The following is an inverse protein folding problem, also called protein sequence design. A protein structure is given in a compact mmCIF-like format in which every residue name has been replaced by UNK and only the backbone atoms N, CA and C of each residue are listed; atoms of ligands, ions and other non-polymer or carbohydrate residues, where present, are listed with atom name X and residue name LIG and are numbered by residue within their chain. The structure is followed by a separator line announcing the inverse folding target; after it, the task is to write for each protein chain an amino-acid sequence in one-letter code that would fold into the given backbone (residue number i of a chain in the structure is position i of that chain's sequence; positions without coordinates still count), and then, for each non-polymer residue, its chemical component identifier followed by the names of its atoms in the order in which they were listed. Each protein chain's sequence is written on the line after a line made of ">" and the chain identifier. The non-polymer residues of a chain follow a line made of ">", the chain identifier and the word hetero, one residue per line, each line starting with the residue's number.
data_IF_123789490742
#
_entry.id   IF_123789490742
#
_cell.length_a   1.000
_cell.length_b   1.000
_cell.length_c   1.000
_cell.angle_alpha   90.00
_cell.angle_beta   90.00
_cell.angle_gamma   90.00
#
_symmetry.space_group_name_H-M   'P 1'
#
loop_
_entity.id
_entity.type
_entity.pdbx_description
1 polymer ?
#
# COMPACT_ATOMS: atom_id res chain seq x y z
N UNK A 1 -16.44 -17.02 56.57
CA UNK A 1 -17.68 -17.27 56.68
C UNK A 1 -18.44 -17.55 55.61
N UNK A 2 -18.63 -18.84 55.53
CA UNK A 2 -20.15 -18.81 54.67
C UNK A 2 -21.56 -18.92 55.61
N UNK A 3 -21.86 -18.31 54.58
CA UNK A 3 -24.33 -18.45 55.08
C UNK A 3 -24.39 -18.60 53.31
N UNK A 4 -25.04 -19.50 53.80
CA UNK A 4 -26.12 -20.44 52.82
C UNK A 4 -27.44 -19.84 53.27
N UNK A 5 -28.18 -19.68 52.63
CA UNK A 5 -29.81 -19.36 53.41
C UNK A 5 -30.68 -20.27 52.15
N UNK A 6 -32.23 -20.76 52.19
CA UNK A 6 -32.41 -22.21 51.66
C UNK A 6 -33.45 -22.48 51.00
N UNK A 7 -33.56 -23.90 50.96
CA UNK A 7 -34.57 -24.34 50.25
C UNK A 7 -36.26 -24.29 50.98
N UNK A 8 -37.14 -23.84 50.63
CA UNK A 8 -38.36 -23.86 50.87
C UNK A 8 -39.44 -24.91 49.99
N UNK A 9 -39.67 -26.25 51.13
CA UNK A 9 -40.49 -27.37 50.33
C UNK A 9 -41.92 -27.50 50.77
N UNK A 10 -42.47 -27.47 50.00
CA UNK A 10 -44.39 -27.64 50.06
C UNK A 10 -44.48 -29.46 49.37
N UNK A 11 -44.63 -29.96 50.46
CA UNK A 11 -45.62 -31.11 50.24
C UNK A 11 -46.98 -31.05 49.88
N UNK A 12 -47.58 -31.60 48.72
CA UNK A 12 -49.17 -32.24 48.62
C UNK A 12 -49.53 -33.82 48.78
N UNK A 13 -50.34 -34.07 49.84
CA UNK A 13 -50.70 -35.26 49.67
C UNK A 13 -51.47 -35.94 49.01
N UNK A 14 -51.20 -37.93 48.67
CA UNK A 14 -52.22 -38.63 47.69
C UNK A 14 -53.32 -38.84 48.77
N UNK A 15 -54.83 -38.83 48.49
CA UNK A 15 -56.09 -38.99 48.78
C UNK A 15 -56.42 -39.97 47.86
N UNK A 16 -56.66 -41.58 48.17
CA UNK A 16 -57.58 -42.71 47.45
C UNK A 16 -58.90 -42.71 48.01
N UNK A 17 -59.71 -42.32 47.32
CA UNK A 17 -61.05 -43.03 47.35
C UNK A 17 -61.28 -43.74 46.42
N UNK A 18 -62.38 -45.27 46.64
CA UNK A 18 -62.95 -45.77 46.14
C UNK A 18 -63.96 -46.54 44.95
N UNK A 19 -63.93 -47.73 44.92
CA UNK A 19 -63.73 -48.06 43.66
C UNK A 19 -65.61 -48.31 43.50
N UNK A 20 -65.98 -48.70 42.27
CA UNK A 20 -67.20 -49.03 41.90
C UNK A 20 -67.04 -50.16 40.46
N UNK A 21 -67.06 -51.49 40.45
CA UNK A 21 -67.73 -51.57 38.87
C UNK A 21 -68.61 -50.91 38.64
N UNK A 22 -68.48 -51.04 37.09
CA UNK A 22 -69.33 -51.63 36.55
C UNK A 22 -69.41 -51.21 34.51
N UNK A 23 -69.45 -52.34 34.03
CA UNK A 23 -69.64 -52.45 32.48
C UNK A 23 -68.54 -52.43 31.24
N UNK A 24 -68.47 -53.16 30.82
CA UNK A 24 -67.34 -53.35 29.23
C UNK A 24 -68.17 -52.82 28.35
N UNK A 25 -68.24 -51.74 27.56
CA UNK A 25 -68.42 -51.93 26.39
C UNK A 25 -67.70 -51.45 25.22
N UNK A 26 -67.57 -52.43 24.41
CA UNK A 26 -66.42 -53.16 23.55
C UNK A 26 -66.77 -51.61 22.39
N UNK A 27 -65.81 -50.30 22.69
CA UNK A 27 -65.88 -49.25 21.50
C UNK A 27 -64.35 -49.55 20.82
N UNK A 28 -64.63 -50.55 19.84
CA UNK A 28 -63.33 -49.99 18.57
C UNK A 28 -62.70 -48.79 18.25
N UNK A 29 -61.94 -48.70 19.33
CA UNK A 29 -61.20 -47.25 18.64
C UNK A 29 -60.03 -47.54 17.40
N UNK A 30 -60.78 -46.95 16.33
CA UNK A 30 -60.37 -46.53 15.05
C UNK A 30 -58.69 -45.72 15.10
N UNK A 31 -57.45 -46.18 15.52
CA UNK A 31 -56.78 -45.45 15.88
C UNK A 31 -56.14 -44.94 14.13
N UNK A 32 -56.60 -43.85 13.72
CA UNK A 32 -55.77 -43.03 12.67
C UNK A 32 -54.37 -42.55 12.98
N UNK A 33 -53.36 -43.36 12.72
CA UNK A 33 -52.19 -43.28 12.78
C UNK A 33 -51.81 -42.19 12.04
N UNK A 34 -52.01 -40.70 11.83
CA UNK A 34 -51.80 -39.63 11.32
C UNK A 34 -49.84 -39.62 11.16
N UNK A 35 -49.67 -40.31 10.38
CA UNK A 35 -48.21 -39.84 10.11
C UNK A 35 -48.04 -38.67 10.12
N UNK A 36 -47.71 -38.35 10.79
CA UNK A 36 -46.71 -36.94 10.56
C UNK A 36 -45.49 -36.77 9.99
N UNK A 37 -45.50 -36.58 8.45
CA UNK A 37 -45.08 -36.30 7.08
C UNK A 37 -43.91 -34.85 7.92
N UNK A 38 -42.67 -34.95 8.94
CA UNK A 38 -42.04 -34.13 8.57
C UNK A 38 -41.65 -33.51 7.44
N UNK A 39 -41.79 -32.55 6.76
CA UNK A 39 -41.06 -32.87 5.68
C UNK A 39 -39.61 -32.21 5.89
N UNK A 40 -39.20 -33.21 5.28
CA UNK A 40 -37.32 -33.55 5.11
C UNK A 40 -36.92 -32.11 4.98
N UNK A 41 -36.59 -31.26 6.26
CA UNK A 41 -35.70 -29.80 5.58
C UNK A 41 -34.84 -30.42 4.82
N UNK A 42 -34.77 -30.44 3.40
CA UNK A 42 -34.25 -30.67 2.67
C UNK A 42 -32.66 -29.34 2.77
N UNK A 43 -32.03 -28.71 3.52
CA UNK A 43 -30.95 -27.82 3.40
C UNK A 43 -30.08 -28.29 2.31
N UNK A 44 -30.64 -27.60 0.80
CA UNK A 44 -29.98 -27.79 0.03
C UNK A 44 -28.44 -26.81 0.58
N UNK A 45 -27.48 -27.20 0.74
CA UNK A 45 -26.13 -26.78 0.96
C UNK A 45 -26.11 -25.81 -0.39
N UNK A 46 -26.21 -24.81 -0.63
CA UNK A 46 -26.11 -23.95 -1.24
C UNK A 46 -24.63 -23.78 -1.57
N UNK A 47 -23.91 -24.32 -2.61
CA UNK A 47 -22.53 -24.53 -2.71
C UNK A 47 -22.34 -23.63 -3.93
N UNK A 48 -21.34 -22.66 -3.55
CA UNK A 48 -20.71 -21.70 -3.98
C UNK A 48 -19.44 -21.31 -4.61
N UNK A 49 -19.09 -21.88 -5.54
CA UNK A 49 -17.53 -21.61 -6.14
C UNK A 49 -17.02 -20.36 -5.38
N UNK A 50 -15.69 -20.40 -5.67
CA UNK A 50 -14.76 -19.15 -5.00
C UNK A 50 -14.81 -18.26 -5.72
N UNK A 51 -15.40 -16.77 -4.77
CA UNK A 51 -15.22 -15.06 -5.44
C UNK A 51 -14.10 -14.01 -4.14
N UNK A 52 -13.47 -13.35 -5.31
CA UNK A 52 -12.54 -12.47 -4.32
C UNK A 52 -13.61 -11.32 -3.68
N UNK A 53 -13.23 -11.28 -2.17
CA UNK A 53 -13.57 -10.23 -1.45
C UNK A 53 -12.66 -9.25 -1.50
N UNK A 54 -11.47 -9.46 -1.42
CA UNK A 54 -10.50 -8.46 -1.93
C UNK A 54 -9.76 -9.25 -2.94
N UNK A 55 -9.08 -8.52 -3.62
CA UNK A 55 -8.32 -8.56 -4.50
C UNK A 55 -7.00 -7.97 -4.03
N UNK A 56 -5.45 -8.27 -4.89
CA UNK A 56 -4.42 -7.31 -4.67
C UNK A 56 -4.64 -6.55 -5.12
N UNK A 57 -3.52 -5.46 -4.82
CA UNK A 57 -3.03 -4.35 -5.48
C UNK A 57 -1.99 -4.61 -7.09
N UNK A 58 -2.20 -3.98 -8.10
CA UNK A 58 -1.76 -4.78 -9.27
C UNK A 58 -0.11 -4.42 -8.98
N UNK A 59 -0.31 -3.79 -7.94
CA UNK A 59 1.40 -3.46 -7.58
C UNK A 59 1.17 -2.88 -6.06
N UNK A 60 2.68 -3.54 -5.45
CA UNK A 60 2.94 -3.35 -4.32
C UNK A 60 4.16 -2.84 -4.16
N UNK A 61 4.75 -1.78 -3.97
CA UNK A 61 6.24 -1.01 -3.41
C UNK A 61 6.15 -1.12 -1.96
N UNK A 62 7.42 -1.75 -1.55
CA UNK A 62 8.04 -1.19 0.06
C UNK A 62 9.58 -0.83 0.05
N UNK A 63 9.96 -0.62 1.07
CA UNK A 63 11.46 -0.62 1.47
C UNK A 63 11.61 -1.79 2.21
N UNK A 64 13.11 -2.03 1.50
CA UNK A 64 13.80 -3.34 2.59
C UNK A 64 13.79 -3.29 3.88
N UNK A 65 13.61 -1.75 4.42
CA UNK A 65 13.58 -2.04 5.98
C UNK A 65 12.20 -2.22 6.22
N UNK A 66 11.01 -1.61 5.32
CA UNK A 66 9.88 -1.69 6.04
C UNK A 66 9.37 -3.20 5.95
N UNK A 67 9.51 -3.82 4.98
CA UNK A 67 8.74 -5.01 4.81
C UNK A 67 7.66 -4.78 4.09
N UNK A 68 7.04 -5.95 3.30
CA UNK A 68 6.07 -5.76 2.83
C UNK A 68 4.69 -7.20 2.99
N UNK A 69 3.80 -6.43 2.60
CA UNK A 69 2.66 -7.29 2.57
C UNK A 69 1.63 -7.41 1.47
N UNK A 70 1.46 -8.41 1.19
CA UNK A 70 -0.10 -8.72 0.28
C UNK A 70 -0.50 -9.45 0.72
N UNK A 71 -2.21 -9.28 0.74
CA UNK A 71 -3.44 -9.86 0.97
C UNK A 71 -4.15 -10.19 -0.01
N UNK A 72 -4.69 -11.41 0.04
CA UNK A 72 -5.86 -11.98 -0.51
C UNK A 72 -7.21 -12.41 -0.21
N UNK A 73 -8.05 -12.13 -0.04
CA UNK A 73 -9.31 -12.56 0.63
C UNK A 73 -10.32 -13.17 -0.22
N UNK A 74 -10.60 -14.56 -0.35
CA UNK A 74 -11.57 -14.93 -1.23
C UNK A 74 -12.91 -15.70 -0.42
N UNK A 75 -13.96 -15.87 -0.56
CA UNK A 75 -15.28 -16.39 -0.18
C UNK A 75 -16.09 -17.54 -0.86
N UNK A 76 -16.23 -18.65 -0.23
CA UNK A 76 -17.11 -19.87 -0.81
C UNK A 76 -17.53 -20.37 -0.35
N UNK A 77 -18.31 -21.66 -0.82
CA UNK A 77 -19.23 -21.93 0.41
C UNK A 77 -18.91 -23.69 -0.43
N UNK A 78 -18.15 -25.00 0.23
CA UNK A 78 -17.21 -24.67 1.28
C UNK A 78 -16.41 -23.47 1.55
N UNK A 79 -15.70 -23.16 2.55
CA UNK A 79 -14.60 -21.84 2.34
C UNK A 79 -13.73 -22.50 1.60
N UNK A 80 -13.17 -21.42 0.59
CA UNK A 80 -11.83 -22.27 0.04
C UNK A 80 -10.19 -22.10 0.25
N UNK A 81 -9.27 -22.86 -0.17
CA UNK A 81 -8.12 -22.80 0.37
C UNK A 81 -7.63 -21.37 -0.57
N UNK A 82 -6.82 -20.63 -0.09
CA UNK A 82 -6.32 -19.85 -0.58
C UNK A 82 -4.86 -19.79 -0.51
N UNK A 83 -4.39 -19.93 -1.45
CA UNK A 83 -2.46 -19.97 -1.69
C UNK A 83 -2.21 -18.74 -3.20
N UNK A 84 -0.91 -19.01 -2.88
CA UNK A 84 0.10 -18.07 -4.26
C UNK A 84 0.66 -19.01 -5.26
N UNK A 85 0.65 -18.50 -6.35
CA UNK A 85 0.93 -18.64 -7.30
C UNK A 85 2.32 -18.25 -8.36
N UNK A 86 3.46 -18.84 -8.91
CA UNK A 86 4.43 -17.64 -9.84
C UNK A 86 3.33 -17.22 -11.32
N UNK A 87 3.93 -16.37 -12.14
CA UNK A 87 3.84 -16.46 -13.51
C UNK A 87 3.81 -18.10 -14.39
N UNK A 88 4.39 -18.37 -13.60
CA UNK A 88 4.17 -20.10 -14.97
C UNK A 88 3.24 -20.82 -13.86
N UNK A 89 2.90 -20.60 -13.02
CA UNK A 89 1.33 -21.13 -12.48
C UNK A 89 2.24 -22.32 -11.62
N UNK A 90 3.62 -22.18 -11.14
CA UNK A 90 4.03 -23.18 -10.04
C UNK A 90 3.41 -22.88 -8.89
N UNK A 91 3.32 -23.06 -7.83
CA UNK A 91 3.27 -23.48 -6.36
C UNK A 91 4.56 -22.36 -5.75
N UNK A 92 4.23 -21.55 -4.80
CA UNK A 92 5.40 -20.72 -4.46
C UNK A 92 5.06 -21.04 -2.68
N UNK A 93 6.04 -21.36 -2.11
CA UNK A 93 6.31 -22.30 -1.18
C UNK A 93 6.83 -20.74 -0.08
N UNK A 94 7.25 -21.02 1.06
CA UNK A 94 7.87 -19.94 2.25
C UNK A 94 9.08 -20.06 2.18
N UNK A 95 9.62 -19.54 2.16
CA UNK A 95 11.35 -19.35 1.98
C UNK A 95 11.70 -18.35 3.68
N UNK A 96 12.24 -19.07 4.71
CA UNK A 96 12.81 -18.56 6.10
C UNK A 96 13.66 -17.37 5.24
N UNK A 97 12.76 -16.16 6.72
CA UNK A 97 13.79 -15.32 6.90
C UNK A 97 13.92 -13.98 5.00
N UNK A 98 12.73 -14.66 4.24
CA UNK A 98 12.55 -13.96 2.78
C UNK A 98 11.43 -13.62 2.59
N UNK A 99 10.47 -14.73 2.58
CA UNK A 99 9.16 -14.54 2.30
C UNK A 99 8.04 -15.35 2.97
N UNK A 100 7.24 -15.52 3.54
CA UNK A 100 6.30 -16.21 4.18
C UNK A 100 4.48 -16.00 3.57
N UNK A 101 4.29 -17.24 3.61
CA UNK A 101 2.93 -17.52 2.39
C UNK A 101 2.20 -18.41 3.87
N UNK A 102 1.21 -17.38 4.41
CA UNK A 102 0.19 -17.86 5.63
C UNK A 102 -1.10 -18.02 5.33
N UNK A 103 -1.19 -19.01 6.09
CA UNK A 103 -3.07 -19.95 5.96
C UNK A 103 -3.65 -18.90 5.82
N UNK A 104 -4.28 -17.51 5.88
CA UNK A 104 -4.98 -16.58 5.88
C UNK A 104 -5.22 -15.85 4.36
N UNK A 105 -4.42 -16.16 3.47
CA UNK A 105 -4.15 -15.97 2.51
C UNK A 105 -3.24 -14.72 2.19
N UNK A 106 -2.40 -14.42 3.06
CA UNK A 106 -1.57 -13.09 3.26
C UNK A 106 -0.11 -13.61 2.48
N UNK A 107 0.88 -13.06 1.41
CA UNK A 107 1.62 -13.01 1.30
C UNK A 107 2.46 -12.44 2.35
N UNK A 108 3.74 -12.45 3.21
CA UNK A 108 5.12 -11.46 3.74
C UNK A 108 5.93 -11.44 3.49
N UNK A 109 6.15 -10.11 2.97
CA UNK A 109 8.13 -10.43 3.26
C UNK A 109 8.59 -9.60 4.60
N UNK A 110 9.68 -10.36 5.15
CA UNK A 110 10.43 -9.68 6.36
C UNK A 110 11.15 -8.25 5.71
N UNK A 111 11.36 -7.78 6.60
CA UNK A 111 12.30 -6.58 6.66
C UNK A 111 14.16 -7.33 6.09
N UNK A 112 14.71 -7.02 5.25
CA UNK A 112 16.10 -7.77 4.84
C UNK A 112 17.04 -6.90 4.74
N UNK A 113 18.40 -7.21 4.71
CA UNK A 113 19.49 -6.23 4.72
C UNK A 113 19.89 -6.20 3.25
N UNK A 114 20.59 -4.94 2.13
CA UNK A 114 20.61 -4.93 1.17
C UNK A 114 21.31 -6.14 0.08
N UNK A 115 22.17 -6.86 0.61
CA UNK A 115 22.69 -8.00 0.46
C UNK A 115 21.70 -8.97 0.05
N UNK A 116 20.71 -9.42 0.90
CA UNK A 116 19.88 -10.78 0.75
C UNK A 116 18.85 -10.00 -0.17
N UNK A 117 18.80 -9.15 -0.63
CA UNK A 117 17.69 -8.80 -2.15
C UNK A 117 18.07 -10.00 -3.46
N UNK A 118 16.95 -10.94 -3.16
CA UNK A 118 16.41 -11.38 -4.34
C UNK A 118 15.53 -11.27 -5.41
N UNK A 119 16.09 -10.94 -6.52
CA UNK A 119 15.25 -10.57 -7.72
C UNK A 119 13.95 -11.75 -7.66
N UNK A 120 14.40 -12.59 -7.95
CA UNK A 120 13.31 -13.81 -8.13
C UNK A 120 12.18 -13.99 -6.94
N UNK A 121 12.61 -13.00 -6.11
CA UNK A 121 11.37 -12.94 -4.80
C UNK A 121 11.01 -11.54 -4.30
N UNK A 122 11.83 -10.51 -4.40
CA UNK A 122 12.18 -9.34 -4.10
C UNK A 122 11.50 -8.17 -5.29
N UNK A 123 11.57 -8.78 -6.78
CA UNK A 123 11.11 -8.07 -7.73
C UNK A 123 10.53 -9.24 -8.52
N UNK A 124 9.27 -9.76 -8.29
CA UNK A 124 8.70 -11.03 -9.04
C UNK A 124 6.95 -10.32 -9.07
N UNK A 125 6.14 -11.00 -10.05
CA UNK A 125 4.77 -11.21 -10.13
C UNK A 125 4.47 -12.37 -9.36
N UNK A 126 3.40 -12.23 -8.80
CA UNK A 126 2.64 -13.53 -7.81
C UNK A 126 1.08 -13.08 -8.43
N UNK A 127 0.52 -14.54 -8.56
CA UNK A 127 -1.18 -14.41 -8.27
C UNK A 127 -1.20 -15.26 -7.12
N UNK A 128 -2.68 -15.08 -6.80
CA UNK A 128 -3.14 -15.73 -6.10
C UNK A 128 -4.51 -16.28 -6.50
N UNK A 129 -4.25 -17.39 -5.98
CA UNK A 129 -5.09 -19.03 -5.97
C UNK A 129 -6.09 -19.20 -5.15
N UNK A 130 -7.81 -19.32 -5.20
CA UNK A 130 -8.65 -19.75 -4.57
C UNK A 130 -9.42 -20.71 -4.85
N UNK A 131 -9.33 -21.94 -4.04
CA UNK A 131 -10.17 -23.17 -4.86
C UNK A 131 -10.62 -23.49 -3.73
N UNK A 132 -12.10 -24.27 -4.29
CA UNK A 132 -12.98 -25.16 -3.30
C UNK A 132 -13.55 -26.08 -3.93
N UNK A 133 -14.31 -27.26 -3.41
CA UNK A 133 -15.06 -28.45 -4.60
C UNK A 133 -15.52 -28.20 -5.52
N UNK A 134 -16.26 -26.91 -5.80
CA UNK A 134 -17.31 -26.08 -7.08
C UNK A 134 -16.51 -25.37 -7.63
N UNK A 135 -15.01 -25.24 -7.50
CA UNK A 135 -14.63 -24.41 -8.61
C UNK A 135 -13.03 -23.43 -8.27
N UNK A 136 -12.10 -23.01 -8.82
CA UNK A 136 -10.90 -21.98 -8.60
C UNK A 136 -11.35 -20.89 -9.56
N UNK A 137 -10.48 -19.78 -9.00
CA UNK A 137 -10.09 -18.10 -9.30
C UNK A 137 -9.09 -18.06 -8.74
N UNK A 138 -8.44 -16.98 -10.21
CA UNK A 138 -7.21 -16.75 -10.14
C UNK A 138 -7.54 -15.21 -10.15
N UNK A 139 -6.85 -14.77 -9.03
CA UNK A 139 -6.54 -12.96 -9.27
C UNK A 139 -5.89 -12.45 -10.36
N UNK A 140 -5.20 -11.24 -10.86
CA UNK A 140 -4.92 -10.54 -11.23
C UNK A 140 -3.47 -10.58 -11.20
N UNK A 141 -2.05 -10.16 -11.65
CA UNK A 141 -1.22 -10.06 -11.67
C UNK A 141 -0.84 -8.88 -10.62
N UNK A 142 0.15 -9.40 -9.69
CA UNK A 142 0.86 -8.78 -8.63
C UNK A 142 1.94 -8.66 -8.48
N UNK A 143 2.67 -6.96 -9.23
CA UNK A 143 3.47 -7.09 -9.29
C UNK A 143 4.37 -6.33 -7.82
N UNK A 144 5.18 -7.50 -6.98
CA UNK A 144 6.06 -6.83 -5.77
C UNK A 144 7.29 -6.25 -6.70
N UNK A 145 7.86 -5.16 -5.53
CA UNK A 145 8.48 -4.44 -6.04
C UNK A 145 9.28 -4.02 -4.39
N UNK A 146 10.26 -4.88 -4.33
CA UNK A 146 10.88 -4.22 -2.90
C UNK A 146 11.67 -3.16 -3.35
N UNK A 147 12.36 -2.14 -2.37
CA UNK A 147 13.49 -1.47 -2.82
C UNK A 147 14.03 -0.82 -1.45
N UNK A 148 15.08 -1.35 -1.97
CA UNK A 148 16.68 -1.23 -0.97
C UNK A 148 16.74 0.33 -0.62
N UNK A 149 16.65 0.88 0.14
CA UNK A 149 16.60 1.92 1.29
C UNK A 149 18.09 2.54 1.23
N UNK A 150 18.18 3.28 0.46
CA UNK A 150 19.77 3.82 0.34
C UNK A 150 20.00 5.31 0.50
N UNK A 151 20.57 6.34 1.27
CA UNK A 151 20.75 7.39 1.78
C UNK A 151 21.27 7.99 0.11
N UNK A 152 20.80 8.92 -0.01
CA UNK A 152 20.93 10.11 -1.13
C UNK A 152 21.15 11.76 -0.68
N UNK A 153 21.74 12.17 -1.42
CA UNK A 153 22.17 13.74 -1.15
C UNK A 153 21.47 14.83 -2.56
N UNK A 154 20.33 15.01 -2.90
CA UNK A 154 20.06 15.71 -4.11
C UNK A 154 20.75 17.28 -3.89
N UNK A 155 21.68 17.22 -5.48
CA UNK A 155 22.11 18.44 -5.96
C UNK A 155 21.60 19.41 -6.71
N UNK A 156 21.63 20.83 -6.44
CA UNK A 156 21.27 22.24 -7.26
C UNK A 156 22.14 22.64 -7.51
N UNK A 157 21.95 22.84 -9.40
CA UNK A 157 22.73 23.71 -10.13
C UNK A 157 22.87 24.90 -9.75
N UNK A 158 23.92 25.54 -10.25
CA UNK A 158 23.72 26.85 -10.22
C UNK A 158 24.21 27.61 -11.65
N UNK A 159 22.71 27.70 -12.49
CA UNK A 159 22.91 28.23 -13.66
C UNK A 159 23.10 29.79 -14.08
N UNK A 160 23.36 29.85 -15.21
CA UNK A 160 24.30 31.38 -15.49
C UNK A 160 23.00 31.99 -16.33
N UNK A 161 22.90 32.97 -16.52
CA UNK A 161 22.45 33.88 -17.19
C UNK A 161 22.11 35.94 -17.19
N UNK A 162 22.03 36.45 -17.96
CA UNK A 162 21.94 38.05 -18.34
C UNK A 162 20.76 38.62 -17.51
N UNK A 163 20.95 40.01 -16.78
CA UNK A 163 19.57 40.42 -16.12
C UNK A 163 18.67 40.70 -17.17
N UNK A 164 17.19 40.83 -16.52
CA UNK A 164 15.97 40.53 -17.38
C UNK A 164 15.51 39.25 -18.16
N UNK A 165 16.60 38.52 -17.95
CA UNK A 165 16.35 36.61 -18.34
C UNK A 165 15.45 35.86 -17.48
N UNK A 166 14.78 34.77 -17.87
CA UNK A 166 14.73 33.84 -17.23
C UNK A 166 15.12 33.18 -17.17
N UNK A 167 15.70 32.70 -15.67
CA UNK A 167 16.57 30.92 -15.49
C UNK A 167 15.48 29.77 -14.99
N UNK A 168 16.25 28.72 -15.31
CA UNK A 168 15.79 27.75 -14.68
C UNK A 168 16.71 26.99 -13.89
N UNK A 169 16.23 26.45 -12.52
CA UNK A 169 17.50 26.39 -11.61
C UNK A 169 16.94 24.49 -11.74
N UNK A 170 17.77 23.81 -11.70
CA UNK A 170 17.66 22.35 -11.13
C UNK A 170 17.90 21.39 -10.15
N UNK A 171 17.21 20.61 -9.91
CA UNK A 171 17.51 19.93 -8.83
C UNK A 171 17.71 18.39 -9.32
N UNK A 172 19.12 18.26 -8.98
CA UNK A 172 19.68 16.49 -9.35
C UNK A 172 19.24 15.85 -8.16
N UNK A 173 18.12 14.83 -9.08
CA UNK A 173 18.49 13.59 -7.80
C UNK A 173 19.22 12.26 -8.12
N UNK A 174 20.02 11.51 -7.63
CA UNK A 174 20.61 10.17 -8.17
C UNK A 174 19.74 9.59 -8.74
N UNK A 175 20.19 9.22 -9.66
CA UNK A 175 19.17 8.04 -10.98
C UNK A 175 18.62 6.66 -10.39
N UNK A 176 19.99 6.26 -8.96
CA UNK A 176 19.18 5.20 -8.60
C UNK A 176 17.99 5.22 -7.47
N UNK A 177 17.92 6.67 -6.87
CA UNK A 177 16.16 6.81 -6.58
C UNK A 177 15.06 7.76 -6.93
N UNK A 178 15.24 8.00 -7.92
CA UNK A 178 14.65 8.98 -9.43
C UNK A 178 13.25 8.13 -9.31
N UNK A 179 12.76 7.34 -9.61
CA UNK A 179 11.59 6.63 -9.38
C UNK A 179 10.77 6.75 -8.12
N UNK A 180 11.72 6.94 -7.20
CA UNK A 180 10.49 7.10 -5.96
C UNK A 180 11.17 8.31 -5.30
N UNK A 181 11.75 9.14 -5.74
CA UNK A 181 11.61 10.38 -5.03
C UNK A 181 11.38 11.93 -6.22
N UNK A 182 10.81 12.74 -5.30
CA UNK A 182 10.21 13.90 -6.12
C UNK A 182 10.59 15.16 -5.31
N UNK A 183 10.88 16.45 -6.03
CA UNK A 183 11.48 17.77 -5.50
C UNK A 183 10.32 18.25 -4.96
N UNK A 184 9.83 18.45 -4.05
CA UNK A 184 8.31 19.09 -3.21
C UNK A 184 8.58 20.63 -2.48
N UNK A 185 9.71 21.33 -2.65
CA UNK A 185 9.81 22.65 -2.71
C UNK A 185 11.27 23.32 -2.49
N UNK A 186 11.42 24.54 -3.32
CA UNK A 186 12.42 25.19 -3.48
C UNK A 186 13.03 26.12 -2.27
N UNK A 187 13.81 26.21 -1.11
CA UNK A 187 14.37 27.11 -0.24
C UNK A 187 15.13 28.32 -0.12
N UNK A 188 14.37 29.35 -0.79
CA UNK A 188 15.44 30.56 -0.39
C UNK A 188 16.30 30.94 0.60
N UNK A 189 17.36 31.01 1.29
CA UNK A 189 17.50 31.80 2.59
C UNK A 189 17.57 33.26 2.33
N UNK A 190 17.43 33.73 3.25
CA UNK A 190 16.68 33.28 5.08
C UNK A 190 16.02 32.14 4.82
N UNK A 191 14.75 32.10 4.35
CA UNK A 191 13.41 31.70 4.93
C UNK A 191 12.43 31.87 4.31
N UNK A 192 12.91 32.07 2.87
CA UNK A 192 11.67 31.55 1.98
C UNK A 192 11.89 30.09 1.14
N UNK A 193 10.09 29.80 1.39
CA UNK A 193 9.74 28.42 0.85
C UNK A 193 9.16 28.21 -0.29
N UNK A 194 9.21 27.97 -1.73
CA UNK A 194 8.67 28.03 -2.80
C UNK A 194 8.25 26.68 -2.93
N UNK A 195 6.71 26.79 -3.20
CA UNK A 195 6.01 25.43 -3.40
C UNK A 195 5.27 25.67 -4.88
N UNK A 196 5.42 24.40 -5.39
CA UNK A 196 4.82 24.46 -6.99
C UNK A 196 2.70 25.26 -6.67
N UNK A 197 3.09 25.93 -8.02
CA UNK A 197 1.85 26.92 -8.65
C UNK A 197 1.47 26.81 -9.49
N UNK A 198 0.28 26.46 -9.53
CA UNK A 198 -0.08 26.23 -11.24
C UNK A 198 -0.33 27.88 -11.67
N UNK A 199 -0.46 28.82 -11.28
CA UNK A 199 -0.31 30.29 -11.78
C UNK A 199 1.46 31.10 -11.64
N UNK A 200 1.59 31.44 -12.90
CA UNK A 200 2.72 31.99 -12.26
C UNK A 200 2.78 33.76 -12.74
N UNK A 201 2.47 33.91 -11.28
CA UNK A 201 1.76 34.91 -10.48
C UNK A 201 2.97 36.07 -9.91
N UNK A 202 4.22 35.22 -10.05
CA UNK A 202 5.05 35.98 -8.88
C UNK A 202 6.36 35.51 -9.68
N UNK A 203 7.36 36.52 -8.91
CA UNK A 203 9.16 35.89 -9.26
C UNK A 203 9.47 34.78 -9.58
N UNK A 204 9.28 33.65 -8.58
CA UNK A 204 9.23 32.36 -8.60
C UNK A 204 7.85 31.63 -9.04
N UNK A 205 8.38 30.65 -10.11
CA UNK A 205 7.67 29.66 -10.36
C UNK A 205 8.42 28.19 -10.22
N UNK A 206 7.72 26.98 -9.27
CA UNK A 206 8.09 25.96 -9.54
C UNK A 206 7.48 24.72 -10.65
N UNK A 207 7.92 24.11 -11.17
CA UNK A 207 7.23 23.74 -12.33
C UNK A 207 6.96 22.03 -11.37
N UNK A 208 5.98 21.71 -12.47
CA UNK A 208 5.45 20.13 -12.19
C UNK A 208 6.90 19.27 -11.99
N UNK A 209 7.56 19.32 -12.73
CA UNK A 209 8.61 18.39 -13.14
C UNK A 209 10.04 19.01 -11.58
N UNK A 210 9.82 19.26 -11.04
CA UNK A 210 10.46 20.15 -9.61
C UNK A 210 11.27 20.98 -9.68
N UNK A 211 11.76 21.57 -11.35
CA UNK A 211 12.34 22.68 -11.60
C UNK A 211 11.90 24.06 -11.03
N UNK A 212 12.50 24.79 -10.46
CA UNK A 212 12.72 26.20 -10.00
C UNK A 212 13.42 27.14 -11.50
N UNK A 213 11.62 27.73 -12.26
CA UNK A 213 11.87 29.33 -12.79
C UNK A 213 11.53 30.22 -12.05
N UNK A 214 13.20 30.96 -12.18
CA UNK A 214 13.01 32.59 -11.87
C UNK A 214 13.05 33.42 -13.22
N UNK A 215 12.02 34.08 -13.04
CA UNK A 215 11.40 35.17 -14.02
C UNK A 215 11.98 36.49 -13.75
N UNK A 216 12.37 37.58 -14.51
CA UNK A 216 13.17 38.36 -14.82
C UNK A 216 14.50 38.83 -13.75
N UNK A 217 15.54 38.04 -13.93
CA UNK A 217 16.63 37.84 -12.75
C UNK A 217 17.44 39.00 -12.42
N UNK A 218 17.73 39.64 -11.79
CA UNK A 218 18.54 40.79 -11.86
C UNK A 218 20.01 40.70 -10.66
N UNK A 219 20.41 41.41 -10.20
CA UNK A 219 21.75 41.77 -9.43
C UNK A 219 21.09 41.05 -7.97
N UNK A 220 20.18 41.65 -7.16
CA UNK A 220 19.39 40.78 -6.26
C UNK A 220 19.63 39.46 -6.16
N UNK A 221 19.10 38.60 -7.55
CA UNK A 221 18.80 37.26 -7.12
C UNK A 221 20.24 36.44 -7.08
N UNK A 222 21.45 37.20 -7.46
CA UNK A 222 22.69 36.51 -7.75
C UNK A 222 23.56 36.43 -5.95
N UNK A 223 22.73 37.28 -5.46
CA UNK A 223 23.15 37.29 -3.94
C UNK A 223 22.33 35.92 -3.10
N UNK A 224 21.34 35.45 -3.46
CA UNK A 224 20.74 34.46 -3.03
C UNK A 224 21.16 33.03 -3.18
N UNK A 225 20.87 32.30 -1.95
CA UNK A 225 21.24 31.06 -2.34
C UNK A 225 20.24 29.71 -2.38
N UNK A 226 19.76 28.63 -2.83
CA UNK A 226 18.71 27.82 -3.31
C UNK A 226 19.24 26.72 -2.68
N UNK A 227 18.47 25.78 -2.13
CA UNK A 227 18.44 24.47 -1.86
C UNK A 227 16.76 23.69 -2.50
N UNK A 228 17.04 22.85 -2.89
CA UNK A 228 16.11 21.98 -2.95
C UNK A 228 15.55 20.79 -1.86
N UNK A 229 14.41 20.64 -1.34
CA UNK A 229 13.80 19.72 -0.67
C UNK A 229 13.24 19.18 -1.35
N UNK A 230 13.47 17.79 -1.20
CA UNK A 230 13.13 16.10 -1.52
C UNK A 230 12.08 15.48 -0.72
N UNK A 231 11.46 14.55 -1.08
CA UNK A 231 10.58 13.32 -0.64
C UNK A 231 10.38 12.98 -1.45
N UNK A 232 10.79 11.20 -0.46
CA UNK A 232 10.99 9.55 -0.73
C UNK A 232 9.86 8.76 -0.23
N UNK A 233 8.76 9.00 -1.02
CA UNK A 233 7.79 8.19 -1.31
C UNK A 233 6.96 6.63 -0.90
N UNK A 234 8.63 6.04 -0.30
CA UNK A 234 8.67 4.84 -0.23
C UNK A 234 8.79 5.19 1.86
N UNK A 235 9.72 5.49 2.03
CA UNK A 235 10.24 5.70 3.67
C UNK A 235 9.76 7.19 4.10
N UNK A 236 9.13 7.88 3.48
CA UNK A 236 8.68 9.39 4.00
C UNK A 236 9.37 10.32 4.10
N UNK A 237 10.79 10.10 3.99
CA UNK A 237 12.16 11.10 4.66
C UNK A 237 11.64 12.29 3.66
N UNK A 238 12.18 13.58 4.52
CA UNK A 238 12.38 14.41 3.33
C UNK A 238 14.28 14.85 3.40
N UNK A 239 14.35 15.14 2.55
CA UNK A 239 15.95 15.67 2.37
C UNK A 239 15.80 16.84 1.41
N UNK A 240 16.88 17.65 2.62
CA UNK A 240 17.42 18.88 1.55
C UNK A 240 18.82 18.90 1.14
N UNK A 241 18.95 19.49 0.16
CA UNK A 241 20.21 19.63 -0.49
C UNK A 241 21.57 20.17 0.48
N UNK A 242 22.91 19.17 0.63
CA UNK A 242 23.48 19.95 1.41
C UNK A 242 24.50 20.62 0.36
N UNK A 243 24.41 20.96 -0.70
CA UNK A 243 24.86 22.37 -1.63
C UNK A 243 23.49 23.15 -2.06
N UNK A 244 24.58 24.43 -2.17
CA UNK A 244 23.58 25.46 -2.61
C UNK A 244 23.66 26.00 -3.98
N UNK A 245 22.58 26.12 -4.59
CA UNK A 245 22.26 26.76 -6.24
C UNK A 245 22.78 28.59 -5.80
N UNK A 246 23.21 28.87 -6.77
CA UNK A 246 23.69 30.39 -6.90
C UNK A 246 22.75 30.63 -8.58
N UNK A 247 22.15 32.01 -8.53
CA UNK A 247 22.28 32.50 -10.02
C UNK A 247 23.74 33.33 -10.67
N UNK A 248 24.25 32.41 -11.98
CA UNK A 248 25.37 33.41 -11.64
C UNK A 248 25.63 34.51 -12.93
N UNK A 249 25.27 35.64 -12.83
CA UNK A 249 25.19 36.69 -13.58
C UNK A 249 26.20 37.01 -14.76
N UNK A 250 26.08 36.78 -16.02
CA UNK A 250 26.96 37.56 -16.96
C UNK A 250 26.88 38.72 -17.59
N UNK A 251 27.24 39.83 -17.56
CA UNK A 251 27.20 40.77 -17.92
C UNK A 251 27.46 40.98 -19.48
N UNK A 252 26.96 41.46 -20.42
CA UNK A 252 26.20 41.98 -21.62
C UNK A 252 27.41 42.43 -22.11
N UNK A 253 28.26 43.55 -21.13
CA UNK A 253 29.16 44.67 -21.82
C UNK A 253 30.56 44.01 -21.42
N UNK A 254 30.94 42.59 -20.79
CA UNK A 254 32.14 41.76 -20.79
C UNK A 254 31.98 40.95 -22.00
N UNK A 255 31.21 40.30 -22.74
CA UNK A 255 31.24 39.69 -24.14
C UNK A 255 31.41 39.83 -25.30
N UNK A 256 31.46 41.60 -25.59
CA UNK A 256 32.16 42.24 -26.28
C UNK A 256 34.00 42.84 -26.24
N UNK A 257 34.32 42.29 -24.72
CA UNK A 257 35.94 43.18 -24.45
C UNK A 257 36.71 42.56 -25.10
N UNK A 258 36.90 40.88 -25.68
CA UNK A 258 37.50 40.00 -26.16
C UNK A 258 38.10 40.66 -27.76
N UNK A 259 39.20 41.68 -27.60
CA UNK A 259 39.21 41.82 -29.24
C UNK A 259 39.76 40.26 -29.76
N UNK A 260 39.26 40.15 -31.12
CA UNK A 260 39.73 39.01 -31.71
C UNK A 260 41.46 39.37 -31.64
N UNK A 261 42.03 38.93 -31.36
CA UNK A 261 43.55 38.51 -31.83
C UNK A 261 43.98 38.04 -32.50
N UNK A 262 43.21 37.97 -34.09
CA UNK A 262 43.73 37.32 -35.04
C UNK A 262 45.23 38.14 -36.11
N UNK A 263 46.40 36.80 -35.35
CA UNK A 263 47.62 37.23 -36.06
C UNK A 263 47.38 37.40 -37.30
N UNK A 264 47.06 38.98 -38.08
CA UNK A 264 47.80 38.83 -39.27
C UNK A 264 49.08 38.30 -39.97
N UNK A 265 49.42 37.01 -40.57
CA UNK A 265 50.14 36.71 -41.13
C UNK A 265 50.12 37.36 -42.85
#
# INVERSE_FOLDING_TARGET
>A
MRRTLPRLWSRFKRKRIGGRRHHVHNFLVFGHIFLILLPGVSASYEMQGPSFVAEPLSRVEFTNVSGGRVDCIARGNPAPTVDWIATDGGSIASIPGIRHVLGNGTIYFPSFEAEAFRQDVHWAIYKCSAINSVGAVVSRDVTVRAVVNQRYDPEVQSPGGFPGNNVLMRCSVPSFVRDHVAVTSWLQEPSFNIYPSTMSDGKYHMLPSGELMIINISRSDSQMTYRCRTHHRLTQETVVSSNVGRIQLTDWALSWVLPDHHPRS
#
